data_IF_443403636896
#
_entry.id   IF_443403636896
#
_cell.length_a   1.000
_cell.length_b   1.000
_cell.length_c   1.000
_cell.angle_alpha   90.00
_cell.angle_beta   90.00
_cell.angle_gamma   90.00
#
_symmetry.space_group_name_H-M   'P 1'
#
loop_
_entity.id
_entity.type
_entity.pdbx_description
1 polymer ?
#
# COMPACT_ATOMS: atom_id res chain seq x y z
N UNK A 1 19.63 -8.59 17.14
CA UNK A 1 19.33 -7.55 16.08
C UNK A 1 19.00 -6.30 17.75
N UNK A 2 19.58 -5.08 16.67
CA UNK A 2 19.04 -3.58 17.61
C UNK A 2 17.44 -3.56 17.38
N UNK A 3 17.16 -2.61 18.24
CA UNK A 3 15.54 -2.07 18.01
C UNK A 3 15.49 -1.29 16.94
N UNK A 4 16.66 -0.54 16.65
CA UNK A 4 16.91 0.29 14.93
C UNK A 4 16.80 -0.59 13.99
N UNK A 5 17.86 -1.64 14.13
CA UNK A 5 17.81 -2.55 12.67
C UNK A 5 16.69 -2.97 12.58
N UNK A 6 15.28 -3.60 13.41
CA UNK A 6 14.62 -4.20 13.34
C UNK A 6 13.39 -2.61 12.61
N UNK A 7 13.59 -1.72 12.97
CA UNK A 7 12.65 -0.53 12.47
C UNK A 7 13.12 -0.32 10.88
N UNK A 8 14.78 -0.68 10.76
CA UNK A 8 15.24 0.29 9.24
C UNK A 8 14.43 -1.24 8.20
N UNK A 9 14.80 -2.57 9.04
CA UNK A 9 14.16 -3.56 8.11
C UNK A 9 12.75 -3.60 7.71
N UNK A 10 11.85 -3.22 8.65
CA UNK A 10 10.26 -3.00 8.48
C UNK A 10 10.13 -2.32 7.62
N UNK A 11 11.02 -0.40 7.85
CA UNK A 11 11.34 0.33 6.49
C UNK A 11 11.43 0.14 5.32
N UNK A 12 12.40 -0.71 4.83
CA UNK A 12 12.98 -1.33 3.73
C UNK A 12 11.60 -2.19 3.31
N UNK A 13 11.25 -3.27 4.13
CA UNK A 13 9.92 -4.50 3.41
C UNK A 13 8.65 -3.08 3.04
N UNK A 14 8.42 -2.15 3.67
CA UNK A 14 7.22 -1.62 3.76
C UNK A 14 7.46 -0.54 2.25
N UNK A 15 8.68 -0.09 2.00
CA UNK A 15 8.96 0.58 0.70
C UNK A 15 8.88 -0.56 0.17
N UNK A 16 9.85 -1.56 -0.14
CA UNK A 16 9.44 -2.43 -1.12
C UNK A 16 8.07 -2.97 -1.89
N UNK A 17 7.24 -3.32 -0.82
CA UNK A 17 6.08 -3.73 -0.67
C UNK A 17 4.56 -2.58 -1.45
N UNK A 18 5.30 -1.29 -0.91
CA UNK A 18 4.20 -0.06 -1.00
C UNK A 18 4.61 -0.09 -2.80
N UNK A 19 5.86 -0.20 -3.10
CA UNK A 19 6.26 -0.24 -4.79
C UNK A 19 5.62 -1.31 -5.80
N UNK A 20 5.19 -2.52 -5.08
CA UNK A 20 4.46 -3.72 -5.49
C UNK A 20 2.90 -3.48 -5.31
N UNK A 21 2.39 -2.77 -4.63
CA UNK A 21 0.84 -2.58 -4.77
C UNK A 21 0.58 -1.41 -5.39
N UNK A 22 1.26 -0.37 -5.81
CA UNK A 22 1.74 0.61 -6.54
C UNK A 22 1.49 0.03 -8.25
N UNK A 23 2.44 -0.31 -8.62
CA UNK A 23 2.85 -1.27 -9.56
C UNK A 23 1.30 -2.11 -10.00
N UNK A 24 0.65 -2.87 -8.90
CA UNK A 24 -0.91 -3.58 -9.47
C UNK A 24 -1.94 -2.69 -9.59
N UNK A 25 -1.67 -1.42 -8.51
CA UNK A 25 -3.13 -0.53 -8.95
C UNK A 25 -3.04 0.13 -10.03
N UNK A 26 -1.59 0.56 -10.81
CA UNK A 26 -1.13 0.90 -12.03
C UNK A 26 -2.23 0.20 -13.05
N UNK A 27 -2.46 -0.72 -12.64
CA UNK A 27 -3.02 -1.86 -13.49
C UNK A 27 -4.59 -1.79 -13.88
N UNK A 28 -5.26 -1.03 -12.91
CA UNK A 28 -6.87 -0.85 -12.74
C UNK A 28 -7.31 0.47 -13.79
N UNK A 29 -8.53 0.40 -13.97
CA UNK A 29 -9.01 1.69 -14.56
C UNK A 29 -8.92 2.92 -13.66
N UNK A 30 -9.30 4.00 -13.43
CA UNK A 30 -9.29 5.11 -12.21
C UNK A 30 -10.86 5.18 -12.10
N UNK A 31 -11.56 4.31 -12.44
CA UNK A 31 -13.09 4.48 -11.52
C UNK A 31 -12.67 3.09 -10.62
N UNK A 32 -12.30 1.74 -10.95
CA UNK A 32 -12.13 1.00 -10.13
C UNK A 32 -10.91 1.45 -9.20
N UNK A 33 -10.41 2.72 -8.92
CA UNK A 33 -9.70 3.08 -7.57
C UNK A 33 -10.30 3.67 -6.72
N UNK A 34 -11.19 3.97 -7.26
CA UNK A 34 -11.91 4.98 -6.46
C UNK A 34 -13.62 4.46 -5.72
N UNK A 35 -13.68 3.00 -6.78
CA UNK A 35 -15.09 2.45 -6.40
C UNK A 35 -15.25 2.23 -4.73
N UNK A 36 -15.98 2.11 -4.02
CA UNK A 36 -16.44 1.79 -2.51
C UNK A 36 -16.18 0.45 -2.47
N UNK A 37 -15.78 -0.22 -1.73
CA UNK A 37 -15.34 -1.82 -1.57
C UNK A 37 -16.11 -1.76 -0.08
N UNK A 38 -16.18 -1.08 0.71
CA UNK A 38 -16.92 -1.40 2.00
C UNK A 38 -15.69 -1.86 3.01
N UNK A 39 -14.63 -0.90 2.40
CA UNK A 39 -13.51 -1.36 3.68
C UNK A 39 -13.08 -0.03 4.41
N UNK A 40 -12.63 -0.32 5.17
CA UNK A 40 -12.56 0.93 6.47
C UNK A 40 -12.44 1.98 5.43
N UNK A 41 -11.50 1.90 4.81
CA UNK A 41 -11.34 3.92 4.10
C UNK A 41 -11.83 3.96 2.65
N UNK A 42 -13.11 2.95 2.75
CA UNK A 42 -14.28 2.71 1.44
C UNK A 42 -13.46 2.37 0.33
N UNK A 43 -12.20 2.87 -0.63
CA UNK A 43 -11.96 2.60 -1.51
C UNK A 43 -10.65 2.44 -1.56
N UNK A 44 -9.44 1.77 -2.70
CA UNK A 44 -8.45 2.03 -2.56
C UNK A 44 -7.40 2.90 -2.19
N UNK A 45 -7.93 4.26 -2.88
CA UNK A 45 -6.91 5.20 -2.54
C UNK A 45 -7.90 6.29 -1.74
N UNK A 46 -9.07 5.87 -1.07
CA UNK A 46 -9.76 6.46 0.12
C UNK A 46 -8.98 6.76 1.33
N UNK A 47 -9.21 8.03 1.90
CA UNK A 47 -8.93 8.31 3.06
C UNK A 47 -9.69 8.35 4.75
#
# INVERSE_FOLDING_TARGET
MSRTDHICLMATYNEWMNAKIYEAAKRLPDEELSVNRKAFFGSIIGT
#
